data_IF_767475060471
#
_entry.id   IF_767475060471
#
_cell.length_a   1.000
_cell.length_b   1.000
_cell.length_c   1.000
_cell.angle_alpha   90.00
_cell.angle_beta   90.00
_cell.angle_gamma   90.00
#
_symmetry.space_group_name_H-M   'P 1'
#
loop_
_entity.id
_entity.type
_entity.pdbx_description
1 polymer ?
#
# COMPACT_ATOMS: atom_id res chain seq x y z
N UNK A 1 -23.64 -14.89 -22.32
CA UNK A 1 -23.17 -13.36 -22.29
C UNK A 1 -21.79 -13.16 -23.12
N UNK A 2 -21.55 -12.67 -23.88
CA UNK A 2 -20.79 -12.00 -24.95
C UNK A 2 -19.21 -11.54 -23.50
N UNK A 3 -19.35 -11.12 -22.36
CA UNK A 3 -18.41 -10.80 -21.76
C UNK A 3 -16.59 -11.31 -21.60
N UNK A 4 -15.74 -10.98 -21.47
CA UNK A 4 -14.47 -12.03 -21.13
C UNK A 4 -14.34 -12.08 -19.53
N UNK A 5 -13.55 -13.21 -19.69
CA UNK A 5 -13.25 -13.78 -18.35
C UNK A 5 -12.35 -13.21 -18.39
N UNK A 6 -12.26 -12.79 -17.05
CA UNK A 6 -10.46 -12.22 -16.19
C UNK A 6 -10.34 -13.31 -16.07
N UNK A 7 -8.44 -13.10 -16.56
CA UNK A 7 -7.60 -14.28 -15.80
C UNK A 7 -6.77 -14.14 -15.44
N UNK A 8 -6.84 -12.72 -14.90
CA UNK A 8 -5.54 -12.03 -13.93
C UNK A 8 -4.98 -11.23 -14.29
N UNK A 9 -3.83 -10.53 -13.09
CA UNK A 9 -3.24 -9.06 -13.85
C UNK A 9 -1.42 -9.65 -14.01
N UNK A 10 -0.44 -9.09 -14.36
CA UNK A 10 0.64 -8.79 -14.42
C UNK A 10 1.33 -7.81 -14.09
N UNK A 11 2.45 -7.14 -13.26
CA UNK A 11 2.94 -6.43 -13.01
C UNK A 11 4.46 -6.46 -13.67
N UNK A 12 4.92 -5.52 -14.30
CA UNK A 12 6.42 -5.38 -14.86
C UNK A 12 6.83 -3.95 -14.34
N UNK A 13 8.08 -4.58 -13.55
CA UNK A 13 8.28 -2.71 -12.83
C UNK A 13 9.89 -2.73 -14.18
N UNK A 14 9.75 -1.49 -14.39
CA UNK A 14 10.91 -1.11 -14.92
C UNK A 14 11.94 0.11 -13.71
N UNK A 15 12.94 0.12 -13.84
CA UNK A 15 13.76 0.76 -12.55
C UNK A 15 15.21 0.69 -13.28
N UNK A 16 15.76 1.96 -12.89
CA UNK A 16 17.13 2.03 -13.33
C UNK A 16 17.91 1.17 -11.80
N UNK A 17 19.10 0.41 -13.00
CA UNK A 17 19.79 -0.34 -11.78
C UNK A 17 20.07 -0.06 -10.34
N UNK A 18 20.09 1.53 -9.84
CA UNK A 18 20.67 1.38 -8.60
C UNK A 18 19.28 1.68 -8.03
N UNK A 19 18.03 1.09 -8.25
CA UNK A 19 17.46 0.58 -7.46
C UNK A 19 17.01 -0.65 -6.84
N UNK A 20 17.47 -1.14 -5.40
CA UNK A 20 17.61 -2.34 -5.07
C UNK A 20 16.04 -2.75 -4.57
N UNK A 21 16.25 -4.07 -4.28
CA UNK A 21 15.15 -5.18 -3.94
C UNK A 21 13.79 -5.14 -4.72
N UNK A 22 13.67 -4.34 -6.07
CA UNK A 22 12.21 -4.25 -6.96
C UNK A 22 11.84 -5.60 -6.73
N UNK A 23 12.02 -6.65 -6.04
CA UNK A 23 11.17 -7.68 -5.66
C UNK A 23 10.01 -7.63 -4.62
N UNK A 24 10.80 -6.96 -3.85
CA UNK A 24 9.72 -6.15 -2.43
C UNK A 24 8.71 -5.63 -2.94
N UNK A 25 9.22 -4.74 -3.49
CA UNK A 25 8.20 -3.85 -3.98
C UNK A 25 7.48 -4.32 -5.34
N UNK A 26 7.24 -5.75 -5.91
CA UNK A 26 6.40 -6.19 -6.88
C UNK A 26 6.05 -6.98 -6.04
N UNK A 27 6.23 -7.87 -4.80
CA UNK A 27 5.60 -8.62 -3.84
C UNK A 27 4.04 -7.39 -3.49
N UNK A 28 4.97 -6.45 -3.02
CA UNK A 28 3.71 -5.67 -2.21
C UNK A 28 2.79 -4.52 -3.17
N UNK A 29 3.08 -4.63 -4.39
CA UNK A 29 2.20 -4.74 -5.55
C UNK A 29 1.11 -5.15 -6.07
N UNK A 30 1.54 -6.69 -5.71
CA UNK A 30 0.70 -7.61 -6.21
C UNK A 30 -0.61 -7.87 -5.22
N UNK A 31 -0.14 -7.09 -4.02
CA UNK A 31 -1.26 -7.29 -2.90
C UNK A 31 -2.33 -5.93 -3.05
N UNK A 32 -2.13 -5.43 -4.10
CA UNK A 32 -2.99 -4.83 -4.28
C UNK A 32 -4.36 -5.66 -5.79
N UNK A 33 -3.53 -6.44 -5.91
CA UNK A 33 -4.44 -6.65 -7.31
C UNK A 33 -5.71 -7.51 -7.09
N UNK A 34 -6.54 -6.45 -7.58
CA UNK A 34 -8.01 -7.09 -7.31
C UNK A 34 -9.23 -6.86 -8.23
N UNK A 35 -9.99 -7.59 -8.56
CA UNK A 35 -10.52 -8.80 -8.32
C UNK A 35 -9.72 -9.69 -8.50
N UNK A 36 -9.34 -10.77 -7.32
CA UNK A 36 -8.28 -12.26 -7.73
C UNK A 36 -9.17 -13.05 -8.99
N UNK A 37 -8.58 -13.60 -10.14
CA UNK A 37 -9.40 -14.40 -10.77
C UNK A 37 -9.73 -15.75 -10.06
N UNK A 38 -10.79 -16.34 -10.83
CA UNK A 38 -11.22 -17.61 -10.56
C UNK A 38 -10.37 -18.18 -10.62
N UNK A 39 -9.88 -19.30 -9.31
CA UNK A 39 -8.81 -20.52 -9.07
C UNK A 39 -8.60 -21.28 -10.48
N UNK A 40 -7.40 -21.71 -10.00
CA UNK A 40 -6.57 -22.55 -11.65
C UNK A 40 -6.33 -23.44 -10.71
N UNK A 41 -6.63 -25.06 -11.15
CA UNK A 41 -5.60 -26.04 -10.87
C UNK A 41 -5.60 -26.94 -12.01
N UNK A 42 -4.34 -27.05 -12.18
CA UNK A 42 -4.06 -27.84 -13.10
C UNK A 42 -4.10 -27.69 -14.29
N UNK A 43 -3.95 -26.37 -14.41
CA UNK A 43 -4.82 -25.80 -15.79
C UNK A 43 -6.04 -25.61 -16.32
N UNK A 44 -6.94 -26.25 -14.96
CA UNK A 44 -8.68 -25.96 -14.81
C UNK A 44 -8.68 -25.52 -13.91
N UNK A 45 -10.09 -24.90 -14.61
CA UNK A 45 -10.86 -24.39 -13.43
C UNK A 45 -11.98 -24.65 -12.75
N UNK A 46 -11.95 -25.64 -12.05
CA UNK A 46 -12.94 -26.12 -11.49
C UNK A 46 -14.38 -25.75 -10.46
N UNK A 47 -13.72 -24.52 -10.32
CA UNK A 47 -15.04 -23.53 -9.20
C UNK A 47 -15.90 -22.86 -10.32
N UNK A 48 -15.46 -22.59 -11.62
CA UNK A 48 -16.41 -22.41 -12.88
C UNK A 48 -16.97 -23.50 -13.22
N UNK A 49 -16.44 -24.64 -13.46
CA UNK A 49 -17.04 -25.59 -14.00
C UNK A 49 -18.30 -26.32 -13.19
N UNK A 50 -18.44 -26.14 -11.48
CA UNK A 50 -19.27 -26.63 -10.96
C UNK A 50 -20.68 -25.00 -10.56
N UNK A 51 -20.04 -23.98 -10.53
CA UNK A 51 -20.99 -22.72 -11.28
C UNK A 51 -21.56 -23.57 -12.14
N UNK A 52 -21.02 -23.62 -13.48
CA UNK A 52 -21.83 -23.55 -14.58
C UNK A 52 -23.32 -24.88 -14.36
N UNK A 53 -22.48 -25.67 -14.13
CA UNK A 53 -23.26 -27.19 -13.64
C UNK A 53 -24.67 -26.83 -12.97
N UNK A 54 -24.50 -26.18 -11.83
CA UNK A 54 -25.47 -26.18 -10.68
C UNK A 54 -26.24 -24.91 -11.32
N UNK A 55 -26.09 -24.29 -12.53
CA UNK A 55 -26.78 -23.01 -13.03
C UNK A 55 -27.76 -24.08 -14.33
N UNK A 56 -27.97 -25.22 -14.67
CA UNK A 56 -28.53 -25.66 -15.75
C UNK A 56 -29.81 -26.30 -15.22
N UNK A 57 -31.45 -26.19 -15.68
CA UNK A 57 -32.66 -26.12 -15.70
C UNK A 57 -33.24 -27.53 -14.43
N UNK A 58 -32.31 -28.49 -14.56
CA UNK A 58 -32.50 -29.29 -13.65
C UNK A 58 -31.50 -29.64 -12.86
N UNK A 59 -29.99 -29.40 -12.06
CA UNK A 59 -29.15 -29.62 -11.78
C UNK A 59 -29.10 -30.93 -10.87
N UNK A 60 -28.54 -31.90 -10.63
CA UNK A 60 -28.76 -32.94 -9.64
C UNK A 60 -27.87 -32.58 -8.29
N UNK A 61 -28.95 -33.11 -6.71
CA UNK A 61 -28.10 -33.13 -5.68
C UNK A 61 -26.85 -32.98 -5.58
N UNK A 62 -26.05 -33.62 -6.04
CA UNK A 62 -24.42 -33.96 -6.09
C UNK A 62 -24.05 -32.49 -6.76
N UNK A 63 -24.48 -31.87 -7.48
CA UNK A 63 -23.84 -30.86 -8.12
C UNK A 63 -24.33 -29.62 -7.90
N UNK A 64 -25.52 -29.26 -6.84
CA UNK A 64 -25.41 -28.16 -6.40
C UNK A 64 -24.71 -28.40 -4.80
N UNK A 65 -24.59 -29.82 -4.30
CA UNK A 65 -23.68 -29.36 -3.17
C UNK A 65 -21.78 -29.26 -3.82
N UNK A 66 -21.46 -30.07 -4.81
CA UNK A 66 -20.38 -29.29 -5.06
C UNK A 66 -20.15 -28.15 -5.27
N UNK A 67 -21.04 -27.26 -5.81
CA UNK A 67 -21.22 -25.83 -6.70
C UNK A 67 -21.12 -25.29 -4.93
N UNK A 68 -22.02 -25.53 -4.28
CA UNK A 68 -21.91 -24.83 -2.70
C UNK A 68 -20.43 -25.09 -1.73
N UNK A 69 -19.67 -25.93 -2.16
CA UNK A 69 -18.41 -26.14 -1.88
C UNK A 69 -17.16 -25.59 -2.53
N UNK A 70 -17.26 -25.67 -3.78
CA UNK A 70 -16.20 -25.65 -5.04
C UNK A 70 -16.34 -24.78 -5.94
N UNK A 71 -17.87 -24.46 -6.09
CA UNK A 71 -18.69 -23.41 -6.86
C UNK A 71 -17.78 -21.65 -6.69
N UNK A 72 -17.12 -21.07 -8.07
CA UNK A 72 -16.68 -20.10 -7.57
C UNK A 72 -17.64 -19.18 -8.76
N UNK A 73 -18.15 -18.18 -8.89
CA UNK A 73 -19.04 -17.45 -9.53
C UNK A 73 -17.60 -16.86 -10.39
N UNK A 74 -18.28 -16.90 -11.86
CA UNK A 74 -16.99 -15.77 -12.95
C UNK A 74 -16.70 -14.55 -12.42
N UNK A 75 -15.43 -14.20 -12.28
CA UNK A 75 -14.85 -13.41 -12.63
C UNK A 75 -14.66 -12.43 -14.10
N UNK A 76 -15.40 -11.47 -14.53
CA UNK A 76 -15.35 -10.66 -15.94
C UNK A 76 -14.49 -9.68 -15.85
N UNK A 77 -13.78 -8.96 -17.07
CA UNK A 77 -13.25 -8.18 -17.02
C UNK A 77 -13.64 -6.93 -16.71
N UNK A 78 -15.43 -6.62 -16.78
CA UNK A 78 -16.07 -5.65 -16.22
C UNK A 78 -15.90 -5.37 -14.42
N UNK A 79 -15.26 -6.57 -13.92
CA UNK A 79 -15.42 -6.19 -12.68
C UNK A 79 -14.09 -5.72 -12.25
N UNK A 80 -13.06 -5.53 -12.89
CA UNK A 80 -11.72 -5.02 -13.01
C UNK A 80 -11.65 -3.86 -13.12
N UNK A 81 -11.11 -2.25 -12.63
CA UNK A 81 -10.61 -1.33 -12.46
C UNK A 81 -9.61 -0.73 -12.83
N UNK A 82 -8.80 -0.92 -13.79
CA UNK A 82 -7.35 -0.92 -13.60
C UNK A 82 -7.04 0.34 -13.34
N UNK A 83 -7.93 1.69 -13.75
CA UNK A 83 -7.19 2.91 -13.31
C UNK A 83 -7.32 2.94 -11.82
N UNK A 84 -7.97 2.29 -10.81
CA UNK A 84 -8.04 2.82 -9.64
C UNK A 84 -6.96 1.98 -8.98
N UNK A 85 -6.25 0.39 -9.53
CA UNK A 85 -5.39 0.11 -9.31
C UNK A 85 -4.28 0.30 -9.40
N UNK A 86 -3.83 1.18 -10.62
CA UNK A 86 -2.70 2.13 -10.94
C UNK A 86 -3.12 3.40 -10.04
N UNK A 87 -4.05 3.72 -9.51
CA UNK A 87 -4.08 4.73 -8.46
C UNK A 87 -3.63 4.15 -7.28
N UNK A 88 -3.79 3.34 -6.78
CA UNK A 88 -3.19 2.31 -5.22
C UNK A 88 -2.15 2.31 -5.57
N UNK A 89 -1.36 1.88 -6.59
CA UNK A 89 0.24 1.32 -6.62
C UNK A 89 0.59 2.81 -6.83
N UNK A 90 0.49 3.63 -7.19
CA UNK A 90 1.05 5.20 -7.03
C UNK A 90 1.24 5.31 -5.83
N UNK A 91 -0.24 5.11 -5.04
CA UNK A 91 -0.14 5.82 -3.87
C UNK A 91 0.81 4.88 -2.95
N UNK A 92 0.49 3.67 -2.97
CA UNK A 92 1.59 3.19 -2.35
C UNK A 92 3.17 2.96 -2.47
N UNK A 93 3.11 3.44 -3.58
CA UNK A 93 4.49 3.71 -4.47
C UNK A 93 4.92 5.26 -3.36
N UNK A 94 4.12 6.33 -3.38
CA UNK A 94 4.97 7.59 -2.65
C UNK A 94 4.67 7.22 -0.90
N UNK A 95 3.51 6.78 -0.36
CA UNK A 95 3.87 6.18 1.30
C UNK A 95 5.28 5.34 1.10
N UNK A 96 5.92 4.80 0.30
CA UNK A 96 7.21 3.88 0.51
C UNK A 96 8.29 4.97 0.26
N UNK A 97 8.30 6.15 -0.08
CA UNK A 97 9.37 6.99 -0.60
C UNK A 97 9.72 7.35 -1.78
N UNK A 98 8.86 5.88 -2.91
CA UNK A 98 9.63 6.18 -4.86
C UNK A 98 8.59 7.21 -5.64
N UNK A 99 8.49 8.50 -5.01
CA UNK A 99 7.99 9.47 -5.17
C UNK A 99 7.98 9.92 -7.24
N UNK A 100 7.08 10.31 -8.12
CA UNK A 100 7.15 10.62 -9.22
C UNK A 100 7.45 9.00 -10.00
N UNK A 101 7.35 8.12 -9.40
CA UNK A 101 6.85 7.12 -9.98
C UNK A 101 5.66 6.84 -11.31
N UNK A 102 5.25 6.13 -11.73
CA UNK A 102 4.28 6.11 -12.96
C UNK A 102 3.64 4.68 -12.57
N UNK A 103 2.85 4.57 -12.98
CA UNK A 103 1.80 2.96 -12.93
C UNK A 103 0.85 3.24 -14.34
N UNK A 104 0.80 2.69 -15.49
CA UNK A 104 -0.16 2.60 -16.47
C UNK A 104 -0.03 1.08 -16.70
N UNK A 105 -1.69 1.07 -17.65
CA UNK A 105 -2.09 -0.55 -17.21
C UNK A 105 -2.44 -0.65 -19.20
N UNK A 106 -2.88 -2.24 -19.50
CA UNK A 106 -2.80 -2.13 -21.19
C UNK A 106 -3.74 -3.37 -20.75
N UNK A 107 -5.15 -4.00 -21.60
CA UNK A 107 -5.64 -4.77 -21.42
C UNK A 107 -5.20 -5.72 -22.64
N UNK A 108 -4.85 -6.91 -22.25
CA UNK A 108 -4.89 -7.82 -22.95
C UNK A 108 -6.24 -9.15 -23.51
N UNK A 109 -6.58 -9.01 -24.41
CA UNK A 109 -8.02 -9.40 -24.46
C UNK A 109 -7.67 -10.72 -25.73
N UNK A 110 -8.28 -11.34 -25.67
CA UNK A 110 -7.95 -12.88 -26.31
C UNK A 110 -9.37 -13.52 -26.02
N UNK A 111 -10.37 -12.86 -27.89
CA UNK A 111 -11.95 -14.39 -27.68
C UNK A 111 -12.78 -13.86 -26.37
N UNK A 112 -12.73 -14.71 -25.31
CA UNK A 112 -13.63 -15.29 -24.29
C UNK A 112 -12.87 -14.74 -22.90
N UNK A 113 -11.38 -14.40 -22.98
CA UNK A 113 -10.83 -14.15 -22.13
C UNK A 113 -9.84 -12.62 -21.66
N UNK A 114 -9.66 -12.02 -20.62
CA UNK A 114 -8.73 -11.23 -20.68
C UNK A 114 -8.13 -11.33 -19.64
N UNK A 115 -6.61 -10.37 -19.47
CA UNK A 115 -5.58 -10.15 -18.36
C UNK A 115 -5.39 -8.76 -18.67
N UNK A 116 -5.19 -8.08 -17.50
CA UNK A 116 -4.40 -6.53 -17.46
C UNK A 116 -2.73 -6.56 -16.96
N UNK A 117 -2.24 -6.17 -17.73
CA UNK A 117 -0.85 -5.69 -17.38
C UNK A 117 -0.65 -4.25 -16.99
N UNK A 118 -0.12 -4.47 -15.35
CA UNK A 118 0.85 -3.12 -15.29
C UNK A 118 1.97 -3.13 -15.77
N UNK A 119 2.56 -1.48 -15.89
CA UNK A 119 3.60 -1.14 -15.91
C UNK A 119 3.90 -0.31 -15.17
N UNK A 120 4.96 -0.24 -14.18
CA UNK A 120 5.41 0.66 -13.33
C UNK A 120 6.83 1.21 -13.33
N UNK A 121 7.18 1.99 -13.93
CA UNK A 121 8.08 3.07 -14.12
C UNK A 121 8.96 3.23 -12.40
N UNK A 122 9.57 2.53 -11.86
CA UNK A 122 9.98 2.85 -10.65
C UNK A 122 10.78 3.80 -10.34
N UNK A 123 10.62 5.51 -9.74
CA UNK A 123 11.88 6.13 -9.51
C UNK A 123 12.84 5.71 -8.47
N UNK A 124 13.98 6.32 -8.10
CA UNK A 124 14.93 6.36 -6.98
C UNK A 124 14.07 6.92 -5.77
N UNK A 125 14.20 6.13 -4.87
CA UNK A 125 13.38 6.52 -3.78
C UNK A 125 14.01 7.88 -2.94
N UNK A 126 13.43 8.42 -1.96
CA UNK A 126 13.88 9.92 -1.40
C UNK A 126 14.23 8.91 -0.31
N UNK A 127 15.43 9.68 0.27
CA UNK A 127 16.30 9.36 1.28
C UNK A 127 16.46 9.75 2.67
N UNK A 128 16.49 9.80 3.82
CA UNK A 128 16.02 11.01 4.70
C UNK A 128 17.59 11.34 5.13
N UNK A 129 17.78 12.45 4.55
CA UNK A 129 19.32 13.26 5.45
C UNK A 129 19.53 14.52 6.35
N UNK A 130 18.33 14.68 7.10
CA UNK A 130 18.38 15.42 8.49
C UNK A 130 16.88 14.89 8.89
N UNK A 131 17.12 14.81 10.30
CA UNK A 131 16.01 14.54 11.32
C UNK A 131 15.65 15.55 12.64
N UNK A 132 14.81 16.45 12.66
CA UNK A 132 14.21 17.53 13.46
C UNK A 132 13.26 17.56 14.49
N UNK A 133 13.34 17.87 15.59
CA UNK A 133 12.20 18.24 16.42
C UNK A 133 12.71 19.78 16.23
N UNK A 134 11.36 20.36 15.63
CA UNK A 134 11.17 21.38 15.42
C UNK A 134 10.75 22.20 17.43
N UNK A 135 11.73 22.32 18.45
CA UNK A 135 11.46 23.03 19.52
C UNK A 135 10.82 24.34 19.63
N UNK A 136 9.58 24.27 20.51
CA UNK A 136 9.26 25.45 20.86
C UNK A 136 9.50 25.64 22.38
N UNK A 137 9.31 26.57 23.28
CA UNK A 137 9.40 26.73 25.41
C UNK A 137 8.36 25.59 25.54
N UNK A 138 7.57 25.16 25.70
CA UNK A 138 7.11 24.11 26.48
C UNK A 138 7.46 22.70 26.64
N UNK A 139 7.43 22.63 28.39
CA UNK A 139 7.94 21.37 28.64
C UNK A 139 8.04 20.14 27.76
N UNK A 140 6.91 20.24 27.30
CA UNK A 140 6.38 18.83 26.14
C UNK A 140 7.54 18.16 25.46
N UNK A 141 8.19 19.65 24.84
CA UNK A 141 9.12 19.44 23.76
C UNK A 141 10.05 18.66 24.40
N UNK A 142 10.62 18.69 25.62
CA UNK A 142 12.12 18.11 26.35
C UNK A 142 11.89 16.12 26.99
N UNK A 143 10.46 16.13 26.80
CA UNK A 143 9.80 14.59 27.00
C UNK A 143 9.63 13.91 25.45
N UNK A 144 9.49 15.05 24.72
CA UNK A 144 9.36 14.17 23.06
C UNK A 144 10.85 13.99 22.68
N UNK A 145 11.46 15.00 23.26
CA UNK A 145 13.48 14.58 22.95
C UNK A 145 13.97 13.85 23.26
N UNK A 146 13.08 13.48 24.58
CA UNK A 146 13.65 11.87 25.33
C UNK A 146 12.89 10.71 24.41
N UNK A 147 11.86 10.69 24.19
CA UNK A 147 10.94 10.06 23.25
C UNK A 147 12.11 9.62 21.90
N UNK A 148 12.75 10.69 21.37
CA UNK A 148 12.84 10.65 20.07
C UNK A 148 14.44 10.12 20.35
N UNK A 149 15.36 9.74 21.14
CA UNK A 149 16.43 9.01 21.71
C UNK A 149 16.19 7.34 21.26
N UNK A 150 14.61 6.76 21.19
CA UNK A 150 14.98 6.04 20.47
C UNK A 150 13.91 5.31 19.61
N UNK A 151 14.03 6.58 18.85
CA UNK A 151 13.07 6.56 17.21
C UNK A 151 13.81 5.70 16.56
N UNK A 152 12.96 4.92 15.35
CA UNK A 152 13.16 3.73 14.41
C UNK A 152 13.67 4.98 13.24
N UNK A 153 13.28 6.29 13.13
CA UNK A 153 13.55 6.57 12.02
C UNK A 153 15.20 7.29 11.80
N UNK A 154 15.92 6.37 10.97
CA UNK A 154 17.20 6.31 10.52
C UNK A 154 17.64 7.33 9.56
N UNK A 155 18.63 8.13 9.41
CA UNK A 155 19.59 8.63 8.52
C UNK A 155 19.68 8.26 7.48
N UNK A 156 19.58 8.13 5.93
CA UNK A 156 20.01 7.75 5.02
C UNK A 156 19.30 6.53 4.43
N UNK A 157 18.07 6.57 5.23
CA UNK A 157 16.43 5.04 5.33
C UNK A 157 15.70 6.15 4.23
N UNK A 158 15.10 5.48 3.83
CA UNK A 158 13.91 5.74 2.89
C UNK A 158 12.71 6.33 3.27
N UNK A 159 12.20 7.89 2.49
CA UNK A 159 11.06 7.73 3.46
C UNK A 159 10.16 6.26 3.51
N UNK A 160 9.12 6.52 4.85
CA UNK A 160 8.44 5.34 4.73
C UNK A 160 7.05 5.96 5.74
N UNK A 161 5.73 6.40 5.27
CA UNK A 161 4.71 6.56 5.93
C UNK A 161 4.15 6.62 6.92
N UNK A 162 4.61 4.60 7.03
CA UNK A 162 3.75 3.62 8.10
C UNK A 162 5.25 3.76 9.16
N UNK A 163 6.39 3.65 8.75
CA UNK A 163 7.45 4.43 9.95
C UNK A 163 6.65 5.87 11.17
N UNK A 164 6.38 6.60 9.91
CA UNK A 164 5.71 7.66 10.99
C UNK A 164 5.07 7.74 11.51
N UNK A 165 3.86 6.93 10.82
CA UNK A 165 2.91 6.83 11.91
C UNK A 165 2.81 6.18 13.11
N UNK A 166 3.30 5.02 13.07
CA UNK A 166 3.67 4.32 14.07
C UNK A 166 4.61 4.91 15.01
N UNK A 167 5.85 5.61 14.85
CA UNK A 167 6.17 7.09 15.74
C UNK A 167 5.49 7.83 16.68
N UNK A 168 4.60 8.00 15.76
CA UNK A 168 3.70 9.11 16.49
C UNK A 168 2.67 8.53 17.34
N UNK A 169 2.56 7.16 17.33
CA UNK A 169 1.79 6.37 18.41
C UNK A 169 2.37 6.21 19.34
N UNK A 170 3.92 5.90 18.96
CA UNK A 170 4.88 5.37 19.91
C UNK A 170 5.07 6.64 20.87
N UNK A 171 5.52 7.98 20.48
CA UNK A 171 5.36 9.27 20.78
C UNK A 171 4.31 9.24 21.97
N UNK A 172 3.21 9.39 21.65
CA UNK A 172 1.68 9.33 22.43
C UNK A 172 2.12 8.66 23.80
N UNK A 173 1.84 7.54 23.23
CA UNK A 173 2.12 6.22 24.46
C UNK A 173 3.31 6.50 25.69
N UNK A 174 4.07 7.09 25.23
CA UNK A 174 5.54 7.20 26.20
C UNK A 174 4.77 8.64 26.57
N UNK A 175 4.16 10.03 26.43
CA UNK A 175 3.68 11.02 26.56
C UNK A 175 2.76 10.46 28.04
N UNK A 176 1.70 9.26 27.54
CA UNK A 176 0.57 9.35 28.29
C UNK A 176 0.92 8.86 29.87
N UNK A 177 2.37 7.48 29.67
CA UNK A 177 2.67 7.41 30.85
C UNK A 177 3.41 8.78 31.76
N UNK A 178 3.96 9.62 30.86
CA UNK A 178 4.08 11.08 31.87
C UNK A 178 3.65 11.82 32.36
N UNK A 179 1.80 11.58 32.03
CA UNK A 179 1.21 11.91 32.43
C UNK A 179 0.51 13.32 31.81
N UNK A 180 0.48 13.07 30.74
CA UNK A 180 0.06 13.72 29.44
C UNK A 180 -1.13 12.76 28.82
N UNK A 181 -2.19 12.47 29.58
CA UNK A 181 -3.56 11.57 29.17
C UNK A 181 -4.47 12.38 28.42
N UNK A 182 -3.98 13.53 28.08
CA UNK A 182 -5.25 13.85 26.97
C UNK A 182 -4.64 14.35 25.53
N UNK A 183 -3.63 13.81 25.43
CA UNK A 183 -2.34 13.56 24.53
C UNK A 183 -2.72 12.73 23.23
N UNK A 184 -2.65 12.83 21.99
CA UNK A 184 -2.86 12.39 21.10
C UNK A 184 -2.15 12.21 20.08
N UNK A 185 -1.91 11.23 18.93
CA UNK A 185 -0.94 11.31 17.96
C UNK A 185 -0.88 12.76 16.54
N UNK A 186 -2.43 13.00 16.64
CA UNK A 186 -2.54 14.07 15.57
C UNK A 186 -1.75 15.35 16.25
N UNK A 187 -1.32 15.39 17.30
CA UNK A 187 -0.71 16.78 17.34
C UNK A 187 0.60 16.49 17.10
N UNK A 188 1.03 15.85 17.09
CA UNK A 188 2.49 15.55 16.36
C UNK A 188 2.61 15.46 14.11
N UNK A 189 2.87 16.73 14.03
CA UNK A 189 2.87 16.59 12.32
C UNK A 189 4.97 16.33 12.02
N UNK A 190 4.55 15.44 11.33
CA UNK A 190 5.92 14.96 10.35
C UNK A 190 5.02 16.21 8.90
N UNK A 191 6.53 16.90 9.14
CA UNK A 191 6.67 17.97 7.56
C UNK A 191 8.40 17.17 6.92
N UNK A 192 7.99 16.96 5.36
CA UNK A 192 9.07 17.05 4.58
C UNK A 192 9.30 17.81 3.90
N UNK A 193 10.55 18.20 3.79
CA UNK A 193 10.67 19.19 2.85
C UNK A 193 12.09 18.51 1.92
N UNK A 194 11.61 18.65 0.81
CA UNK A 194 12.46 17.73 -0.56
C UNK A 194 13.10 19.26 -1.46
N UNK A 195 13.10 20.13 -0.78
CA UNK A 195 13.76 21.26 -1.59
C UNK A 195 15.20 21.50 -1.52
N UNK A 196 15.54 21.16 -0.86
CA UNK A 196 17.36 21.53 -0.30
C UNK A 196 17.69 20.51 -0.96
N UNK A 197 17.46 19.77 -1.34
CA UNK A 197 18.71 18.91 -2.14
C UNK A 197 18.17 18.28 -3.53
N UNK A 198 19.45 17.90 -4.65
CA UNK A 198 18.50 17.86 -5.88
C UNK A 198 19.03 16.61 -6.16
N UNK A 199 19.35 15.76 -5.23
CA UNK A 199 19.44 13.92 -5.29
C UNK A 199 18.98 13.01 -5.00
N UNK A 200 17.32 13.38 -4.60
CA UNK A 200 16.12 12.35 -3.89
C UNK A 200 17.03 12.33 -2.52
N UNK A 201 16.90 13.75 -1.81
CA UNK A 201 17.00 13.35 -0.19
C UNK A 201 15.91 14.33 0.59
N UNK A 202 15.61 14.18 1.29
CA UNK A 202 14.26 14.80 2.19
C UNK A 202 14.92 15.49 3.60
N UNK A 203 15.04 16.29 4.46
CA UNK A 203 14.72 16.68 5.85
C UNK A 203 12.83 16.41 6.39
N UNK A 204 13.43 16.10 7.38
CA UNK A 204 12.47 15.43 8.45
C UNK A 204 11.87 16.33 9.53
N UNK A 205 11.07 17.25 9.39
CA UNK A 205 10.50 18.01 11.05
C UNK A 205 9.59 17.39 11.54
N UNK A 206 9.87 17.34 13.19
CA UNK A 206 8.62 16.92 13.80
C UNK A 206 8.12 17.92 14.52
N UNK A 207 7.23 18.46 14.62
CA UNK A 207 5.96 19.39 14.86
C UNK A 207 5.31 19.44 15.93
N UNK A 208 4.54 20.15 16.59
CA UNK A 208 3.44 19.90 17.44
C UNK A 208 2.58 21.08 17.19
N UNK A 209 0.96 20.81 16.92
CA UNK A 209 0.20 21.40 16.69
C UNK A 209 -0.03 22.64 18.14
N UNK A 210 -0.93 23.92 17.52
CA UNK A 210 -0.65 24.84 18.63
C UNK A 210 -1.19 24.75 19.57
N UNK A 211 -2.33 23.80 19.99
CA UNK A 211 -3.39 23.80 21.08
C UNK A 211 -2.57 22.30 21.82
N UNK A 212 -2.02 22.12 22.39
CA UNK A 212 -1.27 20.71 22.84
C UNK A 212 -2.18 20.65 24.33
N UNK A 213 -2.46 19.56 24.37
CA UNK A 213 -2.71 19.51 26.26
C UNK A 213 -1.61 19.60 27.30
N UNK A 214 -1.99 20.18 28.46
CA UNK A 214 -0.86 20.70 29.55
C UNK A 214 -0.23 19.03 30.19
N UNK A 215 0.55 18.94 30.37
CA UNK A 215 0.65 17.97 31.86
C UNK A 215 -0.54 17.84 32.79
N UNK A 216 -1.21 16.76 33.23
CA UNK A 216 -2.16 16.68 33.92
C UNK A 216 -1.44 16.05 35.81
#
# INVERSE_FOLDING_TARGET
NGEALYTGSKINIKSNKDIGNTKKVSQELHTLLEPEPNSKILGTRPGLYFHYKAQKKRPGFLNRWLNKKLGEEPVYLSDVNPQRIEQLMLNRLDNRGYFYSKATSELDSAQKHASVKYQVELKKPYTLEQFKLDKDSLPIYNDISKALAQTQIKLGKRFDLELMKYERERIDQELKQKGYYNFNPDFLIFEVDTNRYDNKKFDLFLRLKKNVPKKS
#
